data_IF_191603714991
#
_entry.id   IF_191603714991
#
_cell.length_a   1.000
_cell.length_b   1.000
_cell.length_c   1.000
_cell.angle_alpha   90.00
_cell.angle_beta   90.00
_cell.angle_gamma   90.00
#
_symmetry.space_group_name_H-M   'P 1'
#
loop_
_entity.id
_entity.type
_entity.pdbx_description
1 polymer ?
#
# COMPACT_ATOMS: atom_id res chain seq x y z
N UNK A 1 -9.00 25.41 4.07
CA UNK A 1 -9.19 23.81 3.16
C UNK A 1 -8.47 22.89 3.73
N UNK A 2 -8.90 21.62 3.93
CA UNK A 2 -7.97 20.04 3.74
C UNK A 2 -7.54 19.47 2.70
N UNK A 3 -6.82 18.51 2.95
CA UNK A 3 -6.51 17.42 2.09
C UNK A 3 -6.42 16.14 2.60
N UNK A 4 -6.69 14.88 2.65
CA UNK A 4 -6.52 13.93 2.93
C UNK A 4 -6.05 13.03 1.74
N UNK A 5 -5.14 11.96 2.09
CA UNK A 5 -4.59 11.17 0.96
C UNK A 5 -4.09 9.57 1.65
N UNK A 6 -4.75 8.65 1.53
CA UNK A 6 -4.08 7.43 1.32
C UNK A 6 -2.92 7.26 0.52
N UNK A 7 -2.12 6.39 0.41
CA UNK A 7 -1.47 5.89 -0.91
C UNK A 7 -0.53 4.98 -0.16
N UNK A 8 0.44 4.24 -1.73
CA UNK A 8 1.44 3.34 -1.09
C UNK A 8 2.55 3.79 -1.21
N UNK A 9 3.21 3.59 -0.02
CA UNK A 9 4.63 3.79 1.02
C UNK A 9 5.57 2.89 0.55
N UNK A 10 6.94 3.56 0.19
CA UNK A 10 8.22 2.54 0.95
C UNK A 10 8.85 2.94 2.41
N UNK A 11 9.35 1.89 3.09
CA UNK A 11 9.48 2.19 4.35
C UNK A 11 10.87 2.57 3.79
N UNK A 12 11.69 3.07 5.38
CA UNK A 12 12.98 3.93 5.03
C UNK A 12 13.91 2.99 5.38
N UNK A 13 14.35 1.77 5.43
CA UNK A 13 14.94 1.09 5.21
C UNK A 13 15.52 0.70 4.01
N UNK A 14 17.06 0.18 4.09
CA UNK A 14 16.93 0.14 2.63
C UNK A 14 15.98 -1.11 1.55
N UNK A 15 15.63 -1.02 0.59
CA UNK A 15 14.91 -1.80 -0.12
C UNK A 15 15.62 -3.45 -0.34
N UNK A 16 14.74 -4.08 -0.39
CA UNK A 16 15.04 -5.48 -0.90
C UNK A 16 15.05 -5.03 -2.54
N UNK A 17 15.95 -5.95 -2.92
CA UNK A 17 16.04 -6.24 -5.17
C UNK A 17 14.95 -6.54 -5.04
N UNK A 18 13.62 -7.37 -4.51
CA UNK A 18 12.97 -7.97 -5.09
C UNK A 18 11.29 -6.87 -4.95
N UNK A 19 11.31 -6.03 -4.48
CA UNK A 19 10.51 -4.69 -3.80
C UNK A 19 10.83 -4.00 -4.94
N UNK A 20 13.00 -3.64 -5.03
CA UNK A 20 12.57 -2.79 -6.36
C UNK A 20 12.25 -2.96 -7.59
N UNK A 21 12.66 -4.01 -8.24
CA UNK A 21 12.02 -4.18 -9.04
C UNK A 21 10.23 -4.73 -9.80
N UNK A 22 9.56 -4.71 -7.93
CA UNK A 22 8.14 -4.82 -8.54
C UNK A 22 7.51 -3.18 -9.02
N UNK A 23 8.49 -2.32 -7.88
CA UNK A 23 8.20 -0.51 -7.99
C UNK A 23 8.73 -0.48 -9.31
N UNK A 24 9.41 -0.77 -9.84
CA UNK A 24 9.78 -0.24 -11.41
C UNK A 24 9.27 -0.78 -12.50
N UNK A 25 8.80 -2.25 -12.05
CA UNK A 25 7.70 -3.15 -13.38
C UNK A 25 6.28 -2.13 -13.17
N UNK A 26 6.20 -1.21 -12.02
CA UNK A 26 4.87 -0.32 -11.86
C UNK A 26 5.06 0.91 -12.30
N UNK A 27 5.98 1.36 -12.83
CA UNK A 27 6.73 2.20 -13.00
C UNK A 27 5.93 3.38 -11.57
N UNK A 28 6.37 2.83 -10.78
CA UNK A 28 5.73 3.67 -9.57
C UNK A 28 7.31 4.84 -8.58
N UNK A 29 6.65 5.91 -8.56
CA UNK A 29 7.62 6.44 -7.16
C UNK A 29 7.02 6.84 -5.59
N UNK A 30 7.57 5.89 -5.27
CA UNK A 30 7.09 5.47 -3.69
C UNK A 30 8.61 6.02 -2.72
N UNK A 31 7.25 7.40 -1.72
CA UNK A 31 8.10 8.21 -0.61
C UNK A 31 8.09 7.28 0.95
N UNK A 32 8.98 7.22 1.48
CA UNK A 32 8.69 6.55 2.91
C UNK A 32 7.41 8.01 3.43
N UNK A 33 6.53 7.16 4.37
CA UNK A 33 5.32 8.26 4.76
C UNK A 33 6.14 9.76 5.78
N UNK A 34 7.30 9.42 6.16
CA UNK A 34 7.52 10.76 6.02
C UNK A 34 8.07 12.20 5.44
N UNK A 35 9.16 10.95 4.07
CA UNK A 35 9.31 11.99 2.96
C UNK A 35 7.57 12.46 2.48
N UNK A 36 7.05 11.80 2.60
CA UNK A 36 5.34 12.50 1.81
C UNK A 36 5.16 13.56 2.48
N UNK A 37 4.87 13.09 3.85
CA UNK A 37 4.68 14.53 4.87
C UNK A 37 5.58 15.79 4.57
N UNK A 38 6.99 15.83 4.30
CA UNK A 38 7.62 16.57 4.04
C UNK A 38 7.18 16.74 2.56
N UNK A 39 7.18 16.72 2.06
CA UNK A 39 6.65 17.54 0.58
C UNK A 39 5.17 17.78 1.08
N UNK A 40 3.83 18.07 1.33
CA UNK A 40 2.70 18.39 1.71
C UNK A 40 3.42 19.70 2.52
N UNK A 41 4.14 19.16 3.52
CA UNK A 41 4.85 20.51 4.35
C UNK A 41 5.55 21.52 3.50
N UNK A 42 6.33 21.75 2.45
CA UNK A 42 7.08 22.06 1.44
C UNK A 42 5.52 22.61 0.27
N UNK A 43 4.72 22.15 0.03
CA UNK A 43 3.69 22.57 -0.60
C UNK A 43 3.05 23.71 0.14
N UNK A 44 3.16 24.06 1.32
CA UNK A 44 2.60 24.83 2.40
C UNK A 44 0.96 24.55 2.88
N UNK A 45 0.77 23.01 3.11
CA UNK A 45 0.29 22.83 4.02
C UNK A 45 0.64 22.72 5.27
N UNK A 46 -0.28 23.41 6.36
CA UNK A 46 -0.10 23.27 7.68
C UNK A 46 -0.89 22.28 8.56
N UNK A 47 -0.41 21.94 9.97
CA UNK A 47 -0.66 20.79 10.72
C UNK A 47 -0.83 19.32 9.87
N UNK A 48 0.54 19.35 9.14
CA UNK A 48 0.38 17.98 8.46
C UNK A 48 0.48 16.71 9.18
N UNK A 49 -0.05 16.04 9.08
CA UNK A 49 0.11 14.18 9.59
C UNK A 49 0.47 13.28 8.79
N UNK A 50 1.15 12.43 9.01
CA UNK A 50 1.70 11.70 8.21
C UNK A 50 1.63 10.30 9.24
N UNK A 51 0.80 9.55 8.80
CA UNK A 51 1.07 8.14 9.44
C UNK A 51 0.90 7.02 8.65
N UNK A 52 1.93 6.33 9.10
CA UNK A 52 2.17 5.25 8.91
C UNK A 52 1.04 3.83 9.37
N UNK A 53 0.25 3.30 8.57
CA UNK A 53 -1.52 2.35 8.63
C UNK A 53 -0.99 1.50 8.03
N UNK A 54 0.25 0.98 7.86
CA UNK A 54 0.75 -0.34 7.39
C UNK A 54 -0.03 -1.31 8.18
N UNK A 55 -0.06 -1.62 9.39
CA UNK A 55 -0.84 -2.41 10.49
C UNK A 55 -2.40 -2.49 9.50
N UNK A 56 -2.99 -1.38 9.67
CA UNK A 56 -4.33 -1.33 9.26
C UNK A 56 -4.34 -2.52 7.84
N UNK A 57 -3.18 -1.73 6.61
CA UNK A 57 -3.51 -2.50 5.56
C UNK A 57 -3.25 -3.87 5.70
N UNK A 58 -2.33 -4.31 6.44
CA UNK A 58 -1.89 -5.56 6.36
C UNK A 58 -3.38 -6.59 6.79
N UNK A 59 -3.94 -5.91 8.14
CA UNK A 59 -5.58 -6.86 8.29
C UNK A 59 -6.35 -6.66 7.60
N UNK A 60 -6.65 -5.81 6.49
CA UNK A 60 -7.49 -5.58 5.61
C UNK A 60 -7.32 -6.95 4.43
N UNK A 61 -6.26 -7.24 4.04
CA UNK A 61 -5.43 -7.86 2.99
C UNK A 61 -5.56 -9.05 3.58
N UNK A 62 -5.33 -9.27 5.06
CA UNK A 62 -5.55 -11.32 5.34
C UNK A 62 -7.36 -11.46 5.53
N UNK A 63 -7.80 -10.34 5.69
CA UNK A 63 -9.72 -10.53 5.54
C UNK A 63 -9.69 -10.84 4.01
N UNK A 64 -9.65 -9.92 3.24
CA UNK A 64 -9.71 -9.48 1.93
C UNK A 64 -9.40 -11.16 1.40
N UNK A 65 -8.00 -12.22 1.50
CA UNK A 65 -7.46 -12.78 1.08
C UNK A 65 -8.33 -14.33 1.40
N UNK A 66 -8.58 -13.92 3.04
CA UNK A 66 -9.17 -15.54 3.68
C UNK A 66 -10.35 -15.51 3.09
N UNK A 67 -11.18 -14.59 2.48
CA UNK A 67 -12.44 -14.40 1.82
C UNK A 67 -12.59 -14.73 0.78
N UNK A 68 -12.19 -14.08 0.16
CA UNK A 68 -11.63 -14.91 -1.86
C UNK A 68 -11.27 -16.12 -1.60
N UNK A 69 -10.46 -16.93 -0.82
CA UNK A 69 -10.07 -17.88 -1.05
C UNK A 69 -11.41 -18.92 -0.27
N UNK A 70 -11.86 -18.62 0.28
CA UNK A 70 -13.22 -19.45 1.23
C UNK A 70 -14.02 -19.36 0.07
N UNK A 71 -14.36 -18.42 -0.97
CA UNK A 71 -15.34 -18.25 -2.14
C UNK A 71 -14.51 -18.60 -3.38
N UNK A 72 -13.50 -18.79 -3.47
CA UNK A 72 -12.65 -19.98 -4.61
C UNK A 72 -13.75 -20.00 -5.81
N UNK A 73 -14.33 -20.95 -5.81
CA UNK A 73 -15.24 -21.44 -6.86
C UNK A 73 -16.63 -20.33 -7.64
N UNK A 74 -16.90 -19.56 -6.13
CA UNK A 74 -17.74 -18.42 -6.76
C UNK A 74 -17.45 -17.37 -7.99
N UNK A 75 -15.65 -17.09 -7.25
CA UNK A 75 -14.95 -16.27 -7.60
C UNK A 75 -14.54 -16.16 -8.93
N UNK A 76 -14.00 -17.88 -9.56
CA UNK A 76 -13.62 -17.98 -10.58
C UNK A 76 -15.27 -18.41 -11.65
N UNK A 77 -16.31 -18.25 -11.17
CA UNK A 77 -17.28 -18.65 -11.75
C UNK A 77 -17.67 -17.21 -12.57
N UNK A 78 -17.66 -15.77 -11.49
CA UNK A 78 -17.46 -14.51 -11.77
C UNK A 78 -16.81 -13.82 -13.10
N UNK A 79 -14.96 -14.80 -12.77
CA UNK A 79 -13.67 -13.97 -12.98
C UNK A 79 -13.36 -15.05 -14.21
N UNK A 80 -12.32 -15.14 -13.70
CA UNK A 80 -11.76 -16.53 -14.13
C UNK A 80 -10.56 -17.01 -13.19
N UNK A 81 -9.89 -18.54 -13.31
CA UNK A 81 -8.93 -19.24 -13.35
C UNK A 81 -7.51 -18.14 -12.51
N UNK A 82 -7.21 -17.79 -13.52
CA UNK A 82 -6.34 -16.53 -14.11
C UNK A 82 -6.32 -15.28 -12.72
N UNK A 83 -7.62 -14.29 -13.05
CA UNK A 83 -8.05 -13.21 -11.97
C UNK A 83 -8.05 -13.78 -10.69
N UNK A 84 -8.27 -15.26 -9.94
CA UNK A 84 -8.52 -16.19 -8.60
C UNK A 84 -6.77 -15.89 -8.13
N UNK A 85 -6.12 -16.46 -9.46
CA UNK A 85 -4.29 -16.42 -9.34
C UNK A 85 -3.67 -15.48 -9.09
N UNK A 86 -3.81 -14.36 -9.67
CA UNK A 86 -3.38 -12.86 -10.30
C UNK A 86 -3.70 -12.19 -8.55
N UNK A 87 -4.94 -12.10 -7.87
CA UNK A 87 -5.14 -11.31 -7.11
C UNK A 87 -4.83 -12.35 -5.47
N UNK A 88 -4.97 -13.63 -5.86
CA UNK A 88 -4.25 -14.21 -4.28
C UNK A 88 -2.69 -13.95 -4.30
N UNK A 89 -2.49 -14.34 -5.30
CA UNK A 89 -1.07 -14.02 -5.39
C UNK A 89 -0.43 -12.71 -5.07
N UNK A 90 -1.26 -11.62 -5.87
CA UNK A 90 -0.61 -9.89 -5.11
C UNK A 90 -0.88 -9.91 -4.18
N UNK A 91 -1.87 -10.85 -3.13
CA UNK A 91 -2.22 -10.09 -2.19
C UNK A 91 -1.14 -10.77 -1.17
N UNK A 92 -0.85 -11.92 -1.16
CA UNK A 92 0.07 -12.66 -0.41
C UNK A 92 1.64 -11.80 -0.49
N UNK A 93 2.10 -12.09 -1.95
CA UNK A 93 3.26 -11.06 -2.19
C UNK A 93 3.06 -9.07 -1.08
N UNK A 94 1.97 -8.95 -1.29
CA UNK A 94 1.76 -7.41 -0.49
C UNK A 94 1.90 -7.51 0.88
N UNK A 95 1.82 -8.42 1.57
CA UNK A 95 1.82 -9.36 2.66
C UNK A 95 3.28 -9.37 3.03
N UNK A 96 3.95 -10.26 2.43
CA UNK A 96 5.34 -10.32 2.46
C UNK A 96 6.33 -9.23 2.25
N UNK A 97 5.72 -8.40 1.44
CA UNK A 97 6.73 -6.50 1.20
C UNK A 97 6.42 -6.47 2.62
N UNK A 98 4.76 -6.01 3.20
CA UNK A 98 5.00 -5.24 4.24
C UNK A 98 5.85 -6.09 5.44
N UNK A 99 5.47 -7.28 5.68
CA UNK A 99 6.76 -8.10 7.23
C UNK A 99 8.09 -7.67 6.52
N UNK A 100 8.28 -7.89 5.24
CA UNK A 100 9.72 -7.26 4.90
C UNK A 100 10.18 -5.65 5.38
N UNK A 101 8.89 -4.87 5.56
CA UNK A 101 9.40 -3.36 5.75
C UNK A 101 9.31 -2.31 4.59
N UNK A 102 9.45 -3.47 3.30
CA UNK A 102 9.53 -2.67 1.76
C UNK A 102 8.32 -2.08 1.95
N UNK A 103 6.65 -2.24 1.48
CA UNK A 103 5.95 -1.36 1.52
C UNK A 103 4.84 -1.06 2.90
N UNK A 104 4.83 -0.11 2.50
CA UNK A 104 4.22 0.76 3.68
C UNK A 104 2.70 1.68 2.69
N UNK A 105 1.74 1.62 3.92
CA UNK A 105 0.62 2.39 3.17
C UNK A 105 0.60 3.55 4.53
N UNK A 106 0.90 4.69 3.53
CA UNK A 106 0.61 6.18 4.34
C UNK A 106 -0.77 6.62 4.32
N UNK A 107 -1.01 7.57 5.09
CA UNK A 107 -2.17 8.24 5.55
C UNK A 107 -2.03 9.38 5.84
N UNK A 108 -2.30 10.42 4.97
CA UNK A 108 -1.87 11.69 4.97
C UNK A 108 -3.01 12.86 4.93
N UNK A 109 -2.92 14.04 6.38
CA UNK A 109 -3.64 15.17 6.12
C UNK A 109 -3.22 16.31 6.35
N UNK A 110 -3.30 17.72 5.39
CA UNK A 110 -3.00 18.27 5.76
C UNK A 110 -4.01 19.70 5.49
N UNK A 111 -3.24 21.17 6.39
CA UNK A 111 -4.67 22.14 6.05
C UNK A 111 -3.73 23.12 4.80
N UNK A 112 -5.13 23.92 4.74
CA UNK A 112 -4.40 25.42 4.19
C UNK A 112 -5.62 26.34 4.21
N UNK A 113 -4.81 27.53 5.15
CA UNK A 113 -5.70 28.61 5.07
C UNK A 113 -5.88 29.11 3.82
#
# INVERSE_FOLDING_TARGET
>A
GRVLISDYCRGDQPQSDRFQAYVASRGYHLLSPSQYGGVLTAAGFADVVAEDRTEHFTNVLEAELARTVANRDEFIAQTSEKDYQDIVGGWESKLTRCADGDQKWGLFLGYKH
#
